data_IF_518127878906
#
_entry.id   IF_518127878906
#
_cell.length_a   1.000
_cell.length_b   1.000
_cell.length_c   1.000
_cell.angle_alpha   90.00
_cell.angle_beta   90.00
_cell.angle_gamma   90.00
#
_symmetry.space_group_name_H-M   'P 1'
#
loop_
_entity.id
_entity.type
_entity.pdbx_description
1 polymer ?
#
# COMPACT_ATOMS: atom_id res chain seq x y z
N UNK A 1 -8.62 -11.12 -4.66
CA UNK A 1 -8.90 -11.93 -3.23
C UNK A 1 -10.64 -12.81 -3.71
N UNK A 2 -10.51 -13.94 -3.80
CA UNK A 2 -11.51 -15.09 -3.95
C UNK A 2 -12.67 -15.09 -3.02
N UNK A 3 -13.82 -14.88 -3.50
CA UNK A 3 -15.27 -15.02 -2.92
C UNK A 3 -16.75 -14.94 -3.37
N UNK A 4 -17.66 -15.12 -2.93
CA UNK A 4 -18.76 -14.97 -3.55
C UNK A 4 -19.30 -13.48 -3.46
N UNK A 5 -18.72 -12.71 -3.08
CA UNK A 5 -19.26 -11.46 -2.48
C UNK A 5 -18.45 -10.30 -3.34
N UNK A 6 -17.81 -10.57 -4.64
CA UNK A 6 -16.90 -9.55 -5.04
C UNK A 6 -17.44 -8.02 -6.03
N UNK A 7 -18.75 -8.47 -6.40
CA UNK A 7 -19.34 -7.88 -7.32
C UNK A 7 -20.11 -6.95 -6.14
N UNK A 8 -20.36 -7.06 -5.03
CA UNK A 8 -20.85 -6.57 -3.95
C UNK A 8 -20.08 -5.00 -3.77
N UNK A 9 -18.47 -5.81 -3.33
CA UNK A 9 -17.07 -4.86 -3.18
C UNK A 9 -16.95 -4.01 -4.19
N UNK A 10 -17.17 -4.51 -5.65
CA UNK A 10 -17.01 -3.47 -6.73
C UNK A 10 -18.28 -2.43 -6.41
N UNK A 11 -19.59 -2.32 -6.30
CA UNK A 11 -19.97 -1.60 -6.09
C UNK A 11 -20.09 -0.57 -5.10
N UNK A 12 -20.02 -1.18 -3.66
CA UNK A 12 -19.25 -0.28 -2.46
C UNK A 12 -18.25 1.16 -2.67
N UNK A 13 -17.26 -0.26 -3.45
CA UNK A 13 -15.79 1.00 -4.08
C UNK A 13 -16.64 2.02 -4.86
N UNK A 14 -17.40 1.64 -5.66
CA UNK A 14 -17.97 2.39 -7.11
C UNK A 14 -18.74 3.77 -6.01
N UNK A 15 -19.39 3.45 -5.15
CA UNK A 15 -20.08 3.97 -4.47
C UNK A 15 -19.71 5.06 -3.51
N UNK A 16 -18.20 4.50 -3.06
CA UNK A 16 -17.38 5.18 -1.82
C UNK A 16 -16.96 6.19 -2.80
N UNK A 17 -16.55 6.25 -3.77
CA UNK A 17 -15.69 7.32 -5.09
C UNK A 17 -16.08 7.89 -5.38
N UNK A 18 -17.77 7.59 -5.74
CA UNK A 18 -18.91 8.61 -6.29
C UNK A 18 -19.26 10.16 -5.59
N UNK A 19 -18.59 10.25 -4.50
CA UNK A 19 -18.05 11.53 -4.12
C UNK A 19 -17.21 12.45 -5.08
N UNK A 20 -16.07 11.84 -5.76
CA UNK A 20 -15.72 12.67 -6.49
C UNK A 20 -15.84 12.99 -7.79
N UNK A 21 -17.15 12.03 -8.34
CA UNK A 21 -17.63 12.86 -9.99
C UNK A 21 -17.24 14.02 -10.21
N UNK A 22 -17.39 15.04 -9.59
CA UNK A 22 -17.17 16.19 -9.85
C UNK A 22 -15.23 16.55 -10.62
N UNK A 23 -14.93 15.86 -11.78
CA UNK A 23 -14.31 16.53 -12.27
C UNK A 23 -14.10 18.03 -12.93
N UNK A 24 -14.71 17.81 -12.99
CA UNK A 24 -14.92 19.51 -13.69
C UNK A 24 -14.07 20.35 -12.91
N UNK A 25 -14.22 20.49 -11.54
CA UNK A 25 -13.68 20.86 -10.80
C UNK A 25 -12.36 20.91 -10.97
N UNK A 26 -11.52 21.83 -11.20
CA UNK A 26 -10.34 21.98 -11.89
C UNK A 26 -9.27 22.09 -10.55
N UNK A 27 -9.75 22.93 -9.50
CA UNK A 27 -9.17 23.18 -7.74
C UNK A 27 -8.91 22.07 -7.21
N UNK A 28 -10.29 20.97 -7.43
CA UNK A 28 -10.00 19.80 -6.54
C UNK A 28 -9.32 19.18 -7.37
N UNK A 29 -9.36 18.65 -8.61
CA UNK A 29 -8.44 18.18 -9.41
C UNK A 29 -7.01 18.72 -9.16
N UNK A 30 -6.02 19.74 -9.19
CA UNK A 30 -5.50 19.97 -9.10
C UNK A 30 -4.81 20.02 -7.01
N UNK A 31 -5.90 20.31 -6.55
CA UNK A 31 -5.64 19.76 -5.00
C UNK A 31 -5.08 18.25 -4.78
N UNK A 32 -6.07 17.69 -5.55
CA UNK A 32 -5.89 15.91 -5.18
C UNK A 32 -4.50 15.55 -5.88
N UNK A 33 -4.14 15.83 -6.78
CA UNK A 33 -2.16 15.90 -6.94
C UNK A 33 -1.70 16.43 -6.78
N UNK A 34 -1.84 17.62 -6.15
CA UNK A 34 -0.57 18.49 -5.14
C UNK A 34 -0.70 17.45 -3.77
N UNK A 35 -1.74 16.67 -3.42
CA UNK A 35 -1.37 15.67 -2.42
C UNK A 35 -1.23 14.45 -2.63
N UNK A 36 -0.40 13.81 -4.07
CA UNK A 36 -0.30 13.04 -4.29
C UNK A 36 1.46 12.93 -4.31
N UNK A 37 1.80 14.26 -4.99
CA UNK A 37 2.98 14.78 -5.21
C UNK A 37 3.27 14.74 -3.69
N UNK A 38 3.38 15.55 -3.05
CA UNK A 38 3.42 15.98 -1.91
C UNK A 38 3.96 14.21 -0.55
N UNK A 39 2.76 13.59 -0.57
CA UNK A 39 2.44 12.68 0.50
C UNK A 39 3.22 11.61 -0.22
N UNK A 40 2.39 11.05 -1.53
CA UNK A 40 3.19 9.59 -1.93
C UNK A 40 4.04 9.21 -3.16
N UNK A 41 4.53 10.60 -3.31
CA UNK A 41 6.07 10.64 -4.10
C UNK A 41 7.02 10.95 -3.51
N UNK A 42 6.75 12.04 -2.51
CA UNK A 42 7.86 12.84 -1.82
C UNK A 42 8.16 12.28 -0.10
N UNK A 43 7.17 11.99 0.39
CA UNK A 43 7.42 11.61 1.66
C UNK A 43 7.43 9.79 1.52
N UNK A 44 6.22 9.13 1.32
CA UNK A 44 5.71 7.49 1.01
C UNK A 44 7.10 7.06 0.10
N UNK A 45 7.33 6.93 -0.74
CA UNK A 45 8.06 6.45 -1.77
C UNK A 45 9.75 6.43 -1.67
N UNK A 46 9.53 7.86 -1.13
CA UNK A 46 11.51 8.33 -1.07
C UNK A 46 12.14 7.13 0.21
N UNK A 47 10.88 7.54 1.32
CA UNK A 47 11.36 7.21 2.61
C UNK A 47 11.00 5.26 3.06
N UNK A 48 10.33 4.49 1.91
CA UNK A 48 10.77 3.21 1.59
C UNK A 48 11.55 2.60 0.98
N UNK A 49 12.27 3.21 -0.13
CA UNK A 49 13.57 3.36 0.02
C UNK A 49 14.77 3.29 0.19
N UNK A 50 14.77 4.15 1.27
CA UNK A 50 16.13 4.32 2.52
C UNK A 50 15.79 3.16 3.16
N UNK A 51 14.77 2.21 3.48
CA UNK A 51 14.88 1.23 4.07
C UNK A 51 15.13 -0.37 3.34
N UNK A 52 15.58 0.21 1.91
CA UNK A 52 16.50 -0.89 1.12
C UNK A 52 17.80 -0.44 0.51
N UNK A 53 18.68 -1.15 1.28
CA UNK A 53 20.31 -1.04 1.17
C UNK A 53 20.68 -1.31 -0.42
N UNK A 54 19.92 -1.37 -1.26
CA UNK A 54 20.73 -2.26 -2.74
C UNK A 54 20.13 -1.52 -3.97
N UNK A 55 20.09 -0.24 -4.02
CA UNK A 55 20.12 0.31 -4.85
C UNK A 55 20.46 2.40 -4.88
N UNK A 56 21.54 2.60 -5.97
CA UNK A 56 21.60 4.07 -5.84
C UNK A 56 20.58 4.82 -5.58
N UNK A 57 20.46 5.40 -4.62
CA UNK A 57 19.67 6.07 -3.68
C UNK A 57 19.04 7.58 -4.69
N UNK A 58 20.08 8.24 -5.37
CA UNK A 58 20.67 8.88 -6.45
C UNK A 58 19.83 8.52 -7.71
N UNK A 59 19.96 7.46 -8.17
CA UNK A 59 19.20 6.57 -9.64
C UNK A 59 17.24 6.82 -8.69
N UNK A 60 17.15 6.45 -8.36
CA UNK A 60 15.61 6.22 -6.96
C UNK A 60 15.21 7.83 -7.25
N UNK A 61 15.90 8.47 -6.28
CA UNK A 61 15.18 9.93 -6.44
C UNK A 61 14.95 10.96 -7.41
N UNK A 62 15.87 10.75 -8.73
CA UNK A 62 15.63 10.94 -10.15
C UNK A 62 14.74 10.32 -10.62
N UNK A 63 14.38 8.74 -10.67
CA UNK A 63 13.10 8.45 -11.38
C UNK A 63 11.72 9.19 -10.53
N UNK A 64 12.06 9.19 -9.23
CA UNK A 64 10.99 10.55 -8.74
C UNK A 64 10.63 11.06 -9.04
N UNK A 65 12.07 12.11 -9.47
CA UNK A 65 11.52 13.68 -9.66
C UNK A 65 11.25 13.65 -11.43
N UNK A 66 11.07 12.54 -11.92
CA UNK A 66 10.43 12.28 -13.26
C UNK A 66 9.25 11.97 -12.94
N UNK A 67 8.77 11.45 -12.51
CA UNK A 67 7.62 10.99 -11.90
C UNK A 67 6.80 12.13 -11.66
N UNK A 68 7.11 12.87 -10.55
CA UNK A 68 7.01 14.39 -10.07
C UNK A 68 6.53 15.25 -11.01
N UNK A 69 7.71 15.12 -11.66
CA UNK A 69 7.35 16.37 -13.19
C UNK A 69 6.58 15.92 -14.17
N UNK A 70 5.98 14.72 -14.26
CA UNK A 70 4.40 14.33 -15.15
C UNK A 70 3.65 14.61 -13.93
N UNK A 71 3.24 14.70 -12.90
CA UNK A 71 1.91 14.70 -12.37
C UNK A 71 2.51 16.61 -11.95
N UNK A 72 3.14 17.00 -12.05
CA UNK A 72 3.05 18.81 -12.00
C UNK A 72 2.94 18.91 -13.52
N UNK A 73 3.25 18.84 -14.68
CA UNK A 73 2.52 18.83 -15.98
C UNK A 73 1.25 18.66 -15.84
N UNK A 74 0.72 17.20 -15.37
CA UNK A 74 -0.96 16.89 -15.32
C UNK A 74 -1.76 18.26 -14.87
N UNK A 75 -1.17 19.10 -13.78
CA UNK A 75 -1.65 19.96 -12.94
C UNK A 75 -1.91 21.36 -14.39
N UNK A 76 -0.93 21.50 -14.75
CA UNK A 76 -0.53 23.00 -15.17
C UNK A 76 -1.35 22.88 -16.69
N UNK A 77 -1.47 21.47 -17.22
CA UNK A 77 -2.43 21.14 -18.54
C UNK A 77 -3.57 20.64 -18.39
N UNK A 78 -4.01 20.48 -17.13
CA UNK A 78 -4.96 20.04 -16.62
C UNK A 78 -5.20 18.72 -17.85
N UNK A 79 -4.45 17.80 -17.53
CA UNK A 79 -4.52 16.69 -18.65
C UNK A 79 -3.89 15.20 -17.80
N UNK A 80 -4.36 14.81 -16.56
CA UNK A 80 -3.76 14.01 -15.77
C UNK A 80 -4.25 12.65 -16.13
N UNK A 81 -5.01 12.26 -17.39
CA UNK A 81 -4.66 11.11 -18.00
C UNK A 81 -4.01 11.11 -18.72
N UNK A 82 -3.00 11.27 -19.55
CA UNK A 82 -1.86 11.88 -20.39
C UNK A 82 -0.78 11.48 -19.70
N UNK A 83 -0.55 12.42 -18.29
CA UNK A 83 0.44 12.74 -17.72
C UNK A 83 0.51 11.19 -16.38
N UNK A 84 -0.59 10.63 -16.14
CA UNK A 84 -0.28 9.66 -15.32
C UNK A 84 -0.30 8.53 -16.38
N UNK A 85 -0.50 8.56 -17.26
CA UNK A 85 0.17 7.12 -18.24
C UNK A 85 1.39 7.31 -18.62
N UNK A 86 1.89 8.17 -19.50
CA UNK A 86 2.91 8.72 -18.93
C UNK A 86 4.24 8.32 -18.23
N UNK A 87 3.45 8.14 -16.89
CA UNK A 87 4.42 7.85 -15.84
C UNK A 87 4.45 6.59 -15.59
N UNK A 88 3.07 6.10 -15.58
CA UNK A 88 3.12 4.58 -15.79
C UNK A 88 3.37 3.58 -16.68
N UNK A 89 3.84 3.84 -17.89
CA UNK A 89 4.61 3.39 -19.06
C UNK A 89 5.71 3.25 -18.91
N UNK A 90 6.39 4.74 -18.27
CA UNK A 90 7.63 4.60 -17.93
C UNK A 90 8.72 3.80 -17.71
N UNK A 91 10.17 3.79 -18.01
CA UNK A 91 11.24 2.23 -17.58
C UNK A 91 11.56 3.43 -16.26
N UNK A 92 10.22 3.05 -15.06
CA UNK A 92 10.82 3.33 -13.69
C UNK A 92 9.92 2.28 -13.15
N UNK A 93 10.23 2.16 -11.90
CA UNK A 93 9.81 1.36 -10.27
C UNK A 93 7.92 1.74 -10.34
N UNK A 94 7.84 2.73 -10.95
CA UNK A 94 6.49 3.40 -10.63
C UNK A 94 4.98 2.89 -10.38
N UNK A 95 5.05 1.49 -11.83
CA UNK A 95 3.75 1.17 -11.97
C UNK A 95 4.03 -0.26 -10.98
N UNK A 96 4.80 -0.65 -10.89
CA UNK A 96 5.38 -1.58 -9.64
C UNK A 96 5.06 -1.62 -8.54
N UNK A 97 5.19 -0.42 -8.12
CA UNK A 97 5.92 0.09 -6.39
C UNK A 97 3.74 0.42 -6.15
N UNK A 98 3.28 1.38 -7.17
CA UNK A 98 2.26 1.28 -7.34
C UNK A 98 0.89 0.38 -7.01
N UNK A 99 0.72 -0.52 -8.24
CA UNK A 99 0.39 -1.93 -8.10
C UNK A 99 0.18 -2.67 -6.88
N UNK A 100 1.46 -2.66 -6.42
CA UNK A 100 1.75 -3.34 -4.53
C UNK A 100 1.25 -2.68 -3.93
N UNK A 101 1.23 -1.63 -3.58
CA UNK A 101 0.56 -0.52 -2.87
C UNK A 101 -1.07 -0.65 -3.02
N UNK A 102 -1.77 -0.43 -4.28
CA UNK A 102 -3.20 -0.57 -4.49
C UNK A 102 -3.37 -2.04 -4.45
N UNK A 103 -2.61 -3.30 -4.66
CA UNK A 103 -2.95 -4.59 -4.21
C UNK A 103 -2.89 -4.79 -2.30
N UNK A 104 -2.18 -3.93 -1.92
CA UNK A 104 -2.32 -4.47 -0.28
C UNK A 104 -3.39 -3.04 0.18
N UNK A 105 -3.40 -1.95 0.20
CA UNK A 105 -4.03 -1.60 1.23
C UNK A 105 -5.75 -0.66 0.56
N UNK A 106 -5.67 -1.32 -1.11
CA UNK A 106 -6.82 0.08 -1.58
C UNK A 106 -8.20 -0.56 -1.12
N UNK A 107 -8.20 -1.82 -0.24
CA UNK A 107 -9.49 -2.29 -0.21
C UNK A 107 -9.77 -1.72 1.51
N UNK A 108 -8.59 -1.15 2.20
CA UNK A 108 -8.92 -0.64 3.46
C UNK A 108 -9.92 0.84 3.96
N UNK A 109 -9.49 1.45 2.16
CA UNK A 109 -10.92 2.28 1.64
C UNK A 109 -12.24 2.29 2.26
N UNK A 110 -12.92 1.24 1.86
CA UNK A 110 -14.17 0.51 2.22
C UNK A 110 -14.48 -0.59 3.15
N UNK A 111 -13.52 -0.84 3.82
CA UNK A 111 -13.44 -1.45 4.89
C UNK A 111 -14.12 -0.56 6.46
N UNK A 112 -15.32 -0.31 6.46
CA UNK A 112 -15.62 0.18 7.46
C UNK A 112 -15.60 -0.19 8.88
N UNK A 113 -15.14 -1.69 9.01
CA UNK A 113 -14.69 -1.92 10.19
C UNK A 113 -13.37 -1.96 10.92
N UNK A 114 -12.39 -0.98 10.26
CA UNK A 114 -11.14 -0.77 10.76
C UNK A 114 -11.39 0.71 10.93
N UNK A 115 -10.89 0.89 12.84
CA UNK A 115 -10.60 2.05 13.29
C UNK A 115 -9.00 2.47 12.17
N UNK A 116 -9.32 3.99 12.01
CA UNK A 116 -8.53 4.35 11.64
C UNK A 116 -6.34 3.95 11.43
N UNK A 117 -6.62 2.92 9.85
CA UNK A 117 -5.40 2.66 9.90
C UNK A 117 -4.14 4.05 9.58
N UNK A 118 -2.77 3.35 9.96
CA UNK A 118 -1.80 3.87 10.30
C UNK A 118 -1.19 4.70 9.10
N UNK A 119 -1.69 3.85 7.97
CA UNK A 119 -1.76 4.10 6.61
C UNK A 119 -3.17 4.78 5.88
N UNK A 120 -3.46 5.38 6.49
CA UNK A 120 -4.71 6.36 5.88
C UNK A 120 -4.75 7.24 4.81
N UNK A 121 -3.13 8.38 4.77
CA UNK A 121 -3.12 8.83 3.49
C UNK A 121 -2.38 8.52 2.83
N UNK A 122 -1.59 7.48 2.64
CA UNK A 122 -1.65 6.33 1.61
C UNK A 122 -2.92 6.16 0.79
N UNK A 123 -3.83 5.72 1.61
CA UNK A 123 -4.92 4.69 0.69
C UNK A 123 -5.79 6.04 0.23
N UNK A 124 -5.54 7.11 0.97
CA UNK A 124 -6.27 8.64 0.07
C UNK A 124 -5.68 8.68 -1.07
N UNK A 125 -4.35 8.26 -0.76
CA UNK A 125 -3.60 9.09 -2.43
C UNK A 125 -3.55 7.78 -3.35
N UNK A 126 -3.89 6.81 -3.17
CA UNK A 126 -4.60 5.41 -3.72
C UNK A 126 -5.90 5.81 -4.28
N UNK A 127 -6.53 6.17 -3.31
CA UNK A 127 -8.11 6.51 -4.11
C UNK A 127 -7.95 7.81 -5.06
N UNK A 128 -6.90 8.68 -4.95
CA UNK A 128 -6.96 9.74 -5.61
C UNK A 128 -6.31 9.17 -7.04
N UNK A 129 -5.46 8.83 -7.41
CA UNK A 129 -5.10 8.44 -8.34
C UNK A 129 -5.98 7.49 -8.98
N UNK A 130 -6.60 6.64 -8.59
CA UNK A 130 -8.09 5.56 -9.27
C UNK A 130 -8.96 6.37 -9.57
N UNK A 131 -9.46 7.15 -8.71
CA UNK A 131 -10.76 7.61 -8.99
C UNK A 131 -10.35 9.37 -10.16
N UNK A 132 -9.55 9.55 -9.75
CA UNK A 132 -8.68 10.93 -10.89
C UNK A 132 -8.87 10.10 -12.69
N UNK A 133 -8.63 9.19 -12.32
CA UNK A 133 -8.76 7.87 -13.84
C UNK A 133 -9.84 7.80 -14.43
N UNK A 134 -10.42 7.28 -13.51
CA UNK A 134 -11.76 6.76 -13.78
C UNK A 134 -13.40 7.54 -13.98
N UNK A 135 -13.07 9.09 -13.25
CA UNK A 135 -13.95 9.99 -13.51
C UNK A 135 -13.24 10.82 -14.86
N UNK A 136 -11.93 10.53 -15.51
CA UNK A 136 -11.33 11.74 -16.44
C UNK A 136 -12.39 11.54 -17.91
N UNK A 137 -12.88 13.23 -18.19
CA UNK A 137 -13.75 13.45 -19.09
C UNK A 137 -13.68 12.46 -20.43
N UNK A 138 -12.17 12.44 -21.25
CA UNK A 138 -11.38 11.94 -21.94
C UNK A 138 -11.43 10.39 -22.14
N UNK A 139 -11.75 9.57 -20.72
CA UNK A 139 -11.95 7.98 -20.72
C UNK A 139 -12.86 7.40 -21.51
N UNK A 140 -13.40 8.29 -21.97
CA UNK A 140 -14.65 8.15 -22.94
C UNK A 140 -13.82 7.31 -24.05
N UNK A 141 -13.27 8.10 -24.47
CA UNK A 141 -11.86 8.52 -25.97
C UNK A 141 -11.34 6.72 -26.12
N UNK A 142 -11.04 6.50 -25.11
CA UNK A 142 -9.70 5.24 -24.99
C UNK A 142 -10.70 3.75 -24.84
N UNK A 143 -12.15 3.71 -24.52
CA UNK A 143 -12.54 2.67 -23.61
C UNK A 143 -12.09 1.49 -24.71
N UNK A 144 -11.94 0.34 -24.19
CA UNK A 144 -11.88 -1.20 -24.74
C UNK A 144 -12.66 -2.40 -24.55
N UNK A 145 -13.31 -3.28 -25.17
CA UNK A 145 -13.48 -3.97 -25.18
C UNK A 145 -13.28 -5.15 -26.52
N UNK A 146 -13.31 -6.44 -25.71
CA UNK A 146 -12.51 -7.74 -26.58
C UNK A 146 -11.53 -8.25 -25.93
N UNK A 147 -10.84 -9.33 -26.48
CA UNK A 147 -9.71 -10.06 -26.06
C UNK A 147 -8.46 -9.44 -25.85
N UNK A 148 -7.71 -9.30 -24.35
CA UNK A 148 -6.63 -8.84 -24.29
C UNK A 148 -5.73 -9.88 -23.62
N UNK A 149 -4.27 -10.12 -23.32
CA UNK A 149 -3.57 -11.13 -22.62
C UNK A 149 -2.71 -10.54 -22.01
N UNK A 150 -1.87 -11.46 -21.34
CA UNK A 150 -1.36 -10.93 -20.30
C UNK A 150 -0.19 -12.02 -20.01
N UNK A 151 1.41 -12.04 -20.04
CA UNK A 151 2.26 -12.98 -19.91
C UNK A 151 2.09 -12.64 -18.70
N UNK A 152 2.76 -13.43 -18.07
CA UNK A 152 3.55 -13.77 -16.32
C UNK A 152 4.26 -14.90 -16.16
N UNK A 153 5.18 -15.08 -15.39
CA UNK A 153 5.71 -16.12 -14.37
C UNK A 153 4.36 -16.33 -13.41
N UNK A 154 4.45 -17.08 -13.24
CA UNK A 154 3.16 -17.33 -12.13
C UNK A 154 4.07 -18.73 -10.65
N UNK A 155 3.74 -18.77 -10.30
CA UNK A 155 4.16 -20.32 -8.79
C UNK A 155 3.11 -20.82 -8.71
N UNK A 156 3.00 -21.72 -8.59
CA UNK A 156 2.52 -23.11 -8.09
C UNK A 156 1.60 -22.88 -7.38
N UNK A 157 1.78 -21.98 -6.30
CA UNK A 157 0.85 -21.22 -4.98
C UNK A 157 0.14 -20.30 -5.81
N UNK A 158 0.14 -19.47 -6.62
CA UNK A 158 -0.68 -18.16 -6.93
C UNK A 158 -1.30 -19.12 -8.04
N UNK A 159 -0.96 -19.94 -8.91
CA UNK A 159 -2.08 -20.94 -9.75
C UNK A 159 -3.06 -21.45 -9.04
N UNK A 160 -2.70 -22.05 -7.68
CA UNK A 160 -4.07 -22.58 -6.99
C UNK A 160 -5.18 -21.61 -6.87
N UNK A 161 -5.07 -20.08 -6.77
CA UNK A 161 -5.49 -19.44 -6.78
C UNK A 161 -6.72 -19.58 -7.79
N UNK A 162 -6.13 -19.93 -8.98
CA UNK A 162 -7.17 -19.72 -10.09
C UNK A 162 -7.88 -21.05 -10.15
N UNK A 163 -9.00 -21.17 -10.12
CA UNK A 163 -9.96 -22.23 -9.87
C UNK A 163 -11.63 -22.30 -11.07
N UNK A 164 -11.66 -22.77 -11.74
CA UNK A 164 -12.88 -23.03 -12.51
C UNK A 164 -14.36 -22.32 -11.71
N UNK A 165 -14.74 -21.28 -12.59
CA UNK A 165 -15.39 -21.19 -12.31
C UNK A 165 -15.96 -19.68 -10.55
N UNK A 166 -14.29 -19.53 -10.54
CA UNK A 166 -14.08 -18.56 -8.97
C UNK A 166 -13.69 -17.59 -9.69
N UNK A 167 -14.17 -16.88 -8.77
CA UNK A 167 -14.49 -15.05 -9.21
C UNK A 167 -12.99 -14.50 -8.48
N UNK A 168 -12.62 -13.21 -9.42
CA UNK A 168 -11.17 -12.88 -8.96
C UNK A 168 -11.21 -11.26 -9.26
N UNK A 169 -11.00 -10.86 -8.34
CA UNK A 169 -11.13 -8.91 -8.16
C UNK A 169 -9.67 -8.24 -8.02
N UNK A 170 -9.20 -7.92 -9.28
CA UNK A 170 -8.39 -7.07 -9.81
C UNK A 170 -8.12 -6.19 -8.48
N UNK A 171 -7.45 -5.83 -7.90
CA UNK A 171 -7.26 -4.63 -7.18
C UNK A 171 -6.39 -3.59 -7.66
N UNK A 172 -5.61 -3.55 -8.45
CA UNK A 172 -4.56 -3.00 -9.24
C UNK A 172 -4.78 -2.40 -10.54
N UNK A 173 -4.10 -1.33 -10.84
CA UNK A 173 -3.74 -1.50 -12.72
C UNK A 173 -3.15 -2.96 -13.12
N UNK A 174 -3.82 -3.62 -14.25
CA UNK A 174 -3.70 -4.69 -15.30
C UNK A 174 -3.75 -4.34 -15.94
N UNK A 175 -2.00 -4.04 -16.60
CA UNK A 175 -1.50 -3.86 -17.65
C UNK A 175 -1.69 -5.26 -18.64
N UNK A 176 -2.00 -5.58 -20.03
CA UNK A 176 -2.43 -6.36 -20.57
C UNK A 176 -2.02 -5.72 -22.14
N UNK A 177 -2.00 -6.90 -23.16
CA UNK A 177 -1.91 -6.26 -25.06
C UNK A 177 -2.68 -6.88 -25.41
N UNK A 178 -3.27 -6.29 -26.54
CA UNK A 178 -4.43 -6.36 -27.60
C UNK A 178 -3.48 -7.65 -28.12
N UNK A 179 -2.21 -7.35 -28.49
CA UNK A 179 -1.07 -8.31 -29.29
C UNK A 179 -1.24 -9.63 -28.21
N UNK A 180 -1.61 -10.91 -28.56
CA UNK A 180 -0.73 -12.11 -27.81
C UNK A 180 0.63 -12.73 -27.29
N UNK A 181 1.19 -12.06 -29.47
CA UNK A 181 2.54 -12.56 -28.93
C UNK A 181 3.36 -11.53 -27.75
N UNK A 182 2.89 -10.13 -27.97
CA UNK A 182 3.80 -9.22 -27.08
C UNK A 182 3.40 -9.76 -25.46
N UNK A 183 1.64 -9.95 -25.36
CA UNK A 183 2.05 -10.81 -24.19
C UNK A 183 2.69 -12.03 -23.82
N UNK A 184 2.90 -13.01 -25.26
CA UNK A 184 3.83 -14.19 -24.63
C UNK A 184 5.11 -14.06 -24.09
N UNK A 185 6.14 -13.00 -24.66
CA UNK A 185 7.13 -12.30 -24.66
C UNK A 185 7.21 -11.74 -23.09
N UNK A 186 6.50 -11.62 -22.38
CA UNK A 186 6.43 -11.30 -20.95
C UNK A 186 6.50 -12.52 -20.30
N UNK A 187 5.32 -13.56 -20.55
CA UNK A 187 5.51 -14.86 -20.02
C UNK A 187 6.66 -15.27 -20.35
N UNK A 188 7.32 -14.88 -20.49
CA UNK A 188 9.19 -15.27 -20.52
C UNK A 188 9.84 -16.22 -21.91
N UNK A 189 9.05 -16.20 -23.11
CA UNK A 189 9.74 -16.19 -24.47
C UNK A 189 10.99 -16.09 -24.61
N UNK A 190 12.11 -16.58 -24.61
CA UNK A 190 13.31 -16.30 -24.87
C UNK A 190 14.18 -16.42 -24.16
N UNK A 191 14.09 -16.38 -23.27
CA UNK A 191 15.02 -17.20 -21.77
C UNK A 191 14.55 -18.75 -21.80
N UNK A 192 16.02 -19.55 -21.98
CA UNK A 192 16.06 -20.73 -22.49
C UNK A 192 14.97 -21.34 -21.31
N UNK A 193 13.87 -21.74 -21.89
CA UNK A 193 13.56 -23.32 -21.01
C UNK A 193 14.40 -23.82 -19.91
N UNK A 194 14.14 -23.78 -18.85
CA UNK A 194 13.66 -24.33 -17.98
C UNK A 194 13.36 -24.47 -16.75
N UNK A 195 12.38 -24.91 -15.75
CA UNK A 195 12.12 -24.93 -14.41
C UNK A 195 13.77 -24.68 -13.65
N UNK A 196 13.33 -23.41 -12.93
CA UNK A 196 14.69 -22.59 -12.15
C UNK A 196 14.03 -23.47 -10.66
N UNK A 197 15.10 -24.73 -10.93
CA UNK A 197 15.33 -25.59 -9.65
C UNK A 197 16.84 -25.25 -9.18
N UNK A 198 17.17 -23.75 -8.68
CA UNK A 198 18.30 -23.41 -8.38
C UNK A 198 18.24 -24.24 -6.78
N UNK A 199 19.85 -25.09 -6.63
CA UNK A 199 19.57 -26.38 -5.63
C UNK A 199 19.87 -25.66 -4.02
N UNK A 200 20.51 -24.11 -4.10
CA UNK A 200 20.71 -23.71 -3.27
C UNK A 200 19.63 -22.69 -2.24
N UNK A 201 18.71 -21.91 -2.85
CA UNK A 201 17.62 -21.49 -2.04
C UNK A 201 16.10 -22.39 -2.10
N UNK A 202 15.17 -22.12 -1.42
CA UNK A 202 14.28 -23.10 -1.26
C UNK A 202 12.63 -22.20 -2.20
N UNK A 203 13.24 -22.03 -3.05
CA UNK A 203 12.37 -21.41 -4.21
C UNK A 203 11.51 -22.24 -4.87
N UNK A 204 10.07 -21.38 -5.32
CA UNK A 204 8.91 -22.18 -5.42
C UNK A 204 8.93 -22.46 -7.24
N UNK A 205 8.19 -23.51 -7.59
CA UNK A 205 8.27 -24.13 -9.00
C UNK A 205 7.26 -23.02 -9.53
N UNK A 206 8.19 -22.21 -10.57
CA UNK A 206 7.22 -21.39 -11.45
C UNK A 206 7.11 -21.56 -13.15
N UNK A 207 5.82 -21.37 -13.47
CA UNK A 207 5.18 -21.47 -15.22
C UNK A 207 4.94 -20.49 -15.60
N UNK A 208 5.40 -20.17 -17.35
CA UNK A 208 4.88 -19.64 -17.81
C UNK A 208 3.54 -19.72 -18.26
N UNK A 209 2.71 -18.86 -17.89
CA UNK A 209 1.75 -18.35 -17.57
C UNK A 209 0.76 -17.36 -18.88
N UNK A 210 -0.10 -17.58 -19.64
CA UNK A 210 -0.80 -16.49 -20.52
C UNK A 210 -2.01 -16.41 -19.64
N UNK A 211 -2.60 -15.26 -19.43
CA UNK A 211 -3.94 -15.12 -19.04
C UNK A 211 -4.56 -14.53 -20.25
N UNK A 212 -5.76 -14.81 -20.79
CA UNK A 212 -6.49 -13.77 -22.09
C UNK A 212 -7.96 -13.55 -20.59
N UNK A 213 -8.19 -12.40 -21.30
CA UNK A 213 -9.32 -11.51 -20.68
C UNK A 213 -10.23 -11.03 -21.80
N UNK A 214 -11.65 -11.36 -21.10
CA UNK A 214 -12.59 -10.94 -22.29
C UNK A 214 -13.08 -9.69 -21.52
N UNK A 215 -12.72 -8.56 -21.98
CA UNK A 215 -13.71 -7.75 -21.45
C UNK A 215 -14.92 -7.39 -22.21
N UNK A 216 -15.93 -6.94 -21.84
CA UNK A 216 -17.11 -6.92 -21.87
C UNK A 216 -17.80 -5.44 -21.76
N UNK A 217 -17.09 -4.95 -20.51
CA UNK A 217 -18.15 -3.65 -20.72
C UNK A 217 -16.86 -2.56 -20.76
N UNK A 218 -18.06 -1.11 -21.37
CA UNK A 218 -16.91 -0.12 -22.04
C UNK A 218 -16.01 1.05 -20.79
N UNK A 219 -16.25 0.23 -19.22
CA UNK A 219 -15.85 1.37 -17.90
C UNK A 219 -14.78 0.81 -17.33
N UNK A 220 -13.71 -0.31 -17.78
CA UNK A 220 -13.33 -1.34 -16.89
C UNK A 220 -11.66 -1.52 -17.72
N UNK A 221 -11.51 -1.05 -19.04
CA UNK A 221 -10.38 -0.89 -19.79
C UNK A 221 -10.21 -0.35 -20.80
N UNK A 222 -8.76 0.72 -20.76
CA UNK A 222 -8.68 1.71 -21.79
C UNK A 222 -7.49 1.37 -22.93
N UNK A 223 -7.45 1.50 -24.32
CA UNK A 223 -6.40 0.77 -24.79
C UNK A 223 -5.50 2.27 -24.58
N UNK A 224 -4.57 2.41 -24.07
CA UNK A 224 -3.71 3.28 -23.85
C UNK A 224 -2.44 3.42 -24.92
N UNK A 225 -2.44 2.65 -25.92
CA UNK A 225 -2.07 2.27 -27.09
C UNK A 225 -0.96 3.74 -27.36
N UNK A 226 -1.58 4.82 -27.53
CA UNK A 226 -1.33 6.26 -28.03
C UNK A 226 -1.27 7.20 -26.73
N UNK A 227 -1.13 7.14 -25.86
CA UNK A 227 -0.59 7.65 -24.30
C UNK A 227 0.73 7.34 -23.88
N UNK A 228 0.68 5.36 -24.11
CA UNK A 228 1.71 5.05 -24.01
C UNK A 228 3.03 5.90 -24.31
N UNK A 229 4.29 5.52 -23.36
CA UNK A 229 5.96 5.45 -23.70
C UNK A 229 6.32 4.71 -24.39
N UNK A 230 5.39 3.42 -24.58
CA UNK A 230 6.35 2.49 -25.21
C UNK A 230 4.52 1.83 -26.12
N UNK A 231 4.31 2.44 -27.25
CA UNK A 231 2.95 2.15 -28.27
C UNK A 231 3.32 0.31 -28.65
N UNK A 232 4.51 0.36 -29.17
CA UNK A 232 4.77 -1.08 -29.72
C UNK A 232 3.98 -2.17 -28.72
N UNK A 233 4.01 -2.12 -27.54
CA UNK A 233 3.42 -3.18 -26.66
C UNK A 233 1.47 -3.24 -26.77
N UNK A 234 1.31 -1.95 -27.58
CA UNK A 234 -0.08 -2.38 -27.57
C UNK A 234 -1.13 -2.66 -26.24
N UNK A 235 -0.82 -1.80 -25.29
CA UNK A 235 -1.24 -1.46 -24.10
C UNK A 235 -2.53 -1.37 -23.67
N UNK A 236 -3.05 -2.62 -23.08
CA UNK A 236 -4.74 -2.05 -22.43
C UNK A 236 -4.42 -2.58 -21.05
N UNK A 237 -5.14 -1.13 -20.65
CA UNK A 237 -4.92 -1.20 -19.19
C UNK A 237 -6.23 -1.42 -18.32
N UNK A 238 -6.58 -2.23 -18.22
CA UNK A 238 -7.46 -2.60 -16.92
C UNK A 238 -7.52 -2.26 -15.30
N UNK A 239 -8.90 -1.06 -15.07
CA UNK A 239 -8.88 -0.48 -14.56
C UNK A 239 -9.15 -1.37 -13.01
N UNK A 240 -8.76 -1.01 -11.14
CA UNK A 240 -9.14 -1.34 -10.66
C UNK A 240 -10.58 -2.16 -10.33
N UNK A 241 -10.90 -3.08 -9.02
CA UNK A 241 -12.19 -3.47 -9.18
C UNK A 241 -13.01 -3.98 -10.05
N UNK A 242 -12.17 -4.41 -11.37
CA UNK A 242 -12.73 -5.00 -12.28
C UNK A 242 -12.75 -6.43 -11.41
N UNK A 243 -13.94 -7.19 -11.93
CA UNK A 243 -13.82 -8.78 -11.62
C UNK A 243 -14.29 -9.49 -12.49
N UNK A 244 -13.44 -10.82 -12.85
CA UNK A 244 -13.52 -11.60 -13.38
C UNK A 244 -13.68 -13.21 -12.95
N UNK A 245 -14.68 -14.30 -13.96
CA UNK A 245 -14.67 -15.11 -13.36
C UNK A 245 -13.59 -15.75 -14.60
N UNK A 246 -13.31 -17.38 -13.96
CA UNK A 246 -12.39 -17.90 -14.35
C UNK A 246 -13.31 -19.17 -15.03
N UNK A 247 -12.70 -19.06 -16.65
CA UNK A 247 -14.13 -19.58 -17.51
C UNK A 247 -13.07 -20.99 -17.89
N UNK A 248 -11.22 -21.35 -18.26
CA UNK A 248 -10.91 -22.05 -18.12
C UNK A 248 -9.49 -22.21 -17.75
N UNK A 249 -8.81 -23.57 -17.29
CA UNK A 249 -7.42 -23.46 -17.21
C UNK A 249 -7.66 -24.70 -18.47
N UNK A 250 -5.96 -24.23 -18.99
CA UNK A 250 -5.53 -24.97 -20.23
C UNK A 250 -4.08 -25.49 -19.56
N UNK A 251 -3.05 -26.43 -19.72
CA UNK A 251 -2.16 -27.20 -19.05
C UNK A 251 -1.93 -27.49 -20.38
N UNK A 252 -0.46 -27.29 -21.19
CA UNK A 252 -0.02 -27.48 -22.37
C UNK A 252 1.29 -28.45 -21.19
N UNK A 253 1.18 -29.22 -22.07
CA UNK A 253 1.88 -30.74 -21.51
C UNK A 253 3.44 -30.74 -21.92
N UNK A 254 4.02 -30.92 -21.03
CA UNK A 254 5.54 -30.86 -20.86
C UNK A 254 6.47 -31.23 -21.63
N UNK A 255 5.87 -32.07 -22.69
CA UNK A 255 6.57 -33.04 -24.20
C UNK A 255 6.31 -32.52 -24.77
N UNK A 256 5.66 -31.42 -25.07
CA UNK A 256 5.71 -30.11 -26.21
C UNK A 256 6.55 -29.25 -26.17
N UNK A 257 7.99 -29.73 -26.82
CA UNK A 257 9.41 -28.66 -26.45
C UNK A 257 9.41 -27.65 -27.08
N UNK A 258 7.90 -27.76 -27.99
CA UNK A 258 7.68 -25.97 -29.01
C UNK A 258 6.63 -25.49 -28.38
N UNK A 259 5.83 -26.03 -27.03
CA UNK A 259 5.38 -25.02 -26.25
C UNK A 259 5.91 -24.21 -25.58
N UNK A 260 5.65 -22.53 -26.12
CA UNK A 260 6.28 -21.22 -25.21
C UNK A 260 5.66 -20.87 -23.92
N UNK A 261 4.18 -21.19 -23.76
CA UNK A 261 3.41 -21.27 -22.67
C UNK A 261 2.66 -22.42 -21.95
N UNK A 262 3.12 -22.62 -21.00
CA UNK A 262 2.73 -23.76 -19.92
C UNK A 262 1.58 -23.76 -19.33
N UNK A 263 0.89 -22.78 -19.45
CA UNK A 263 -0.54 -22.94 -18.87
C UNK A 263 -1.14 -21.59 -19.57
N UNK A 264 -2.60 -21.85 -20.05
CA UNK A 264 -3.46 -20.57 -20.34
C UNK A 264 -4.80 -20.37 -19.62
N UNK A 265 -4.71 -19.35 -18.81
CA UNK A 265 -6.24 -19.26 -17.97
C UNK A 265 -6.93 -18.05 -19.00
N UNK A 266 -7.94 -18.85 -19.08
CA UNK A 266 -9.51 -17.66 -19.37
C UNK A 266 -10.06 -17.03 -18.72
N UNK A 267 -10.34 -15.59 -18.74
CA UNK A 267 -10.83 -15.14 -17.41
C UNK A 267 -11.93 -14.08 -18.47
N UNK A 268 -13.55 -14.46 -17.47
CA UNK A 268 -14.50 -13.47 -18.48
C UNK A 268 -14.65 -12.62 -17.12
N UNK A 269 -15.34 -11.61 -17.55
CA UNK A 269 -15.73 -10.48 -17.21
C UNK A 269 -16.80 -10.26 -16.46
N UNK A 270 -17.19 -10.26 -15.09
CA UNK A 270 -18.34 -10.30 -14.86
C UNK A 270 -19.12 -8.89 -15.16
N UNK A 271 -20.14 -8.92 -15.62
CA UNK A 271 -20.96 -8.04 -15.73
C UNK A 271 -21.68 -7.82 -14.74
N UNK A 272 -22.10 -5.95 -14.35
CA UNK A 272 -22.57 -5.77 -13.51
C UNK A 272 -24.00 -4.74 -13.72
N UNK A 273 -24.80 -5.60 -13.95
CA UNK A 273 -26.52 -4.77 -14.63
C UNK A 273 -26.99 -3.22 -14.17
N UNK A 274 -26.21 -2.89 -13.51
CA UNK A 274 -26.66 -1.68 -13.30
C UNK A 274 -25.14 -0.64 -13.51
N UNK A 275 -24.33 -0.92 -14.30
CA UNK A 275 -23.31 -0.22 -14.74
C UNK A 275 -24.26 1.03 -15.77
N UNK A 276 -25.10 0.12 -16.57
CA UNK A 276 -25.24 0.47 -17.99
C UNK A 276 -26.46 1.74 -18.05
N UNK A 277 -27.18 2.10 -16.55
CA UNK A 277 -28.23 2.84 -16.49
C UNK A 277 -27.32 4.20 -15.58
N UNK A 278 -26.55 4.11 -15.07
CA UNK A 278 -25.67 5.40 -14.85
C UNK A 278 -25.20 6.09 -15.87
N UNK A 279 -24.63 5.37 -16.82
CA UNK A 279 -23.76 5.87 -18.20
C UNK A 279 -25.10 6.94 -18.69
N UNK A 280 -26.64 6.64 -19.29
CA UNK A 280 -27.29 7.41 -19.95
C UNK A 280 -27.74 9.08 -19.47
N UNK A 281 -28.01 8.49 -18.25
CA UNK A 281 -28.07 9.99 -17.30
C UNK A 281 -26.99 11.08 -17.04
N UNK A 282 -25.83 10.54 -17.58
CA UNK A 282 -24.25 11.43 -17.38
C UNK A 282 -24.47 11.85 -18.96
N UNK A 283 -24.53 11.47 -20.37
CA UNK A 283 -25.01 11.84 -21.66
C UNK A 283 -25.71 12.77 -21.94
N UNK A 284 -26.44 13.21 -21.53
CA UNK A 284 -28.02 14.10 -21.00
C UNK A 284 -27.56 15.54 -20.14
N UNK A 285 -26.75 15.19 -19.27
CA UNK A 285 -25.92 16.44 -18.37
C UNK A 285 -25.42 17.45 -19.09
N UNK A 286 -24.25 16.79 -19.88
CA UNK A 286 -23.29 17.72 -20.61
C UNK A 286 -23.70 18.38 -21.66
N UNK A 287 -25.46 18.50 -22.16
CA UNK A 287 -25.56 19.11 -23.39
C UNK A 287 -26.22 20.57 -22.53
N UNK A 288 -25.91 20.92 -21.55
CA UNK A 288 -27.01 22.17 -20.76
C UNK A 288 -25.47 23.35 -20.58
N UNK A 289 -24.08 22.84 -19.88
CA UNK A 289 -23.48 23.78 -19.42
C UNK A 289 -21.89 24.18 -20.62
N UNK A 290 -22.92 25.30 -21.23
CA UNK A 290 -21.83 25.73 -22.08
C UNK A 290 -21.35 27.31 -22.34
N UNK A 291 -20.52 27.72 -21.51
CA UNK A 291 -20.13 29.57 -21.38
C UNK A 291 -19.89 29.59 -20.01
N UNK A 292 -18.44 29.58 -20.10
CA UNK A 292 -17.68 30.87 -20.05
C UNK A 292 -16.46 30.91 -19.86
N UNK A 293 -15.52 31.74 -20.14
CA UNK A 293 -14.16 32.35 -19.64
C UNK A 293 -13.11 31.17 -19.56
N UNK A 294 -12.43 31.70 -20.38
CA UNK A 294 -10.98 31.10 -20.35
C UNK A 294 -9.49 32.41 -19.58
N UNK A 295 -9.78 32.09 -18.60
CA UNK A 295 -8.75 33.08 -17.85
C UNK A 295 -7.94 32.82 -16.46
N UNK A 296 -7.66 31.45 -15.97
CA UNK A 296 -7.63 31.42 -14.36
C UNK A 296 -6.46 30.65 -14.20
N UNK A 297 -5.66 30.23 -15.06
CA UNK A 297 -4.25 29.51 -14.49
C UNK A 297 -3.42 29.91 -13.79
N UNK A 298 -3.15 31.29 -13.52
CA UNK A 298 -1.90 31.94 -12.95
C UNK A 298 -2.30 32.19 -11.64
N UNK A 299 -3.25 32.42 -11.46
CA UNK A 299 -3.92 32.43 -9.67
C UNK A 299 -4.28 30.85 -9.43
N UNK A 300 -4.66 30.00 -9.94
CA UNK A 300 -4.66 28.42 -9.10
C UNK A 300 -3.55 27.95 -9.00
N UNK A 301 -2.35 28.33 -9.70
CA UNK A 301 -1.00 27.93 -9.42
C UNK A 301 -0.41 28.84 -8.20
N UNK A 302 -0.42 29.81 -8.41
CA UNK A 302 -0.58 30.50 -7.32
C UNK A 302 -0.86 30.02 -5.68
N UNK A 303 -2.35 30.09 -5.73
CA UNK A 303 -3.07 29.50 -4.97
C UNK A 303 -2.58 28.59 -3.77
N UNK A 304 -2.26 27.18 -5.15
CA UNK A 304 -1.40 26.12 -4.89
C UNK A 304 -0.49 26.20 -4.00
N UNK A 305 0.93 26.89 -4.28
CA UNK A 305 1.81 27.02 -4.01
C UNK A 305 1.47 28.21 -2.44
N UNK A 306 0.64 28.87 -2.79
CA UNK A 306 0.63 29.61 -1.59
C UNK A 306 0.02 28.79 -0.19
N UNK A 307 -1.00 27.50 -0.48
CA UNK A 307 -1.73 26.76 -0.11
C UNK A 307 -0.83 25.84 0.91
N UNK A 308 0.80 25.70 -0.15
CA UNK A 308 1.69 24.33 0.43
C UNK A 308 2.59 25.41 1.57
N UNK A 309 2.71 26.64 0.66
CA UNK A 309 3.51 27.68 1.48
C UNK A 309 3.03 28.01 3.04
N UNK A 310 2.04 28.26 3.27
CA UNK A 310 0.75 28.33 4.67
C UNK A 310 0.88 27.19 4.73
N UNK A 311 1.08 26.26 4.59
CA UNK A 311 1.07 24.70 5.53
C UNK A 311 2.57 24.26 5.98
N UNK A 312 3.73 24.83 5.70
CA UNK A 312 4.78 24.83 6.02
C UNK A 312 4.92 25.49 7.14
N UNK A 313 4.46 27.14 7.14
CA UNK A 313 4.67 27.79 7.86
C UNK A 313 4.19 27.39 9.19
N UNK A 314 2.96 26.59 9.15
CA UNK A 314 2.33 26.37 10.36
C UNK A 314 3.20 25.14 11.16
N UNK A 315 3.42 24.35 10.25
CA UNK A 315 4.77 23.25 10.59
C UNK A 315 5.65 23.91 11.62
N UNK A 316 6.58 25.19 10.82
CA UNK A 316 7.31 26.06 11.30
C UNK A 316 6.92 26.49 12.96
N UNK A 317 5.77 27.43 12.71
CA UNK A 317 5.50 27.42 14.08
C UNK A 317 5.16 26.29 15.31
N UNK A 318 4.29 25.28 14.64
CA UNK A 318 4.13 24.33 15.74
C UNK A 318 5.37 23.84 16.41
N UNK A 319 6.42 23.83 15.47
CA UNK A 319 7.95 23.26 15.62
C UNK A 319 8.93 24.56 16.95
N UNK A 320 8.28 25.69 16.32
CA UNK A 320 8.69 26.73 18.07
C UNK A 320 7.99 26.88 18.84
N UNK A 321 6.75 26.34 18.74
CA UNK A 321 6.26 25.99 20.31
C UNK A 321 6.32 24.68 20.69
N UNK A 322 6.89 24.09 20.03
CA UNK A 322 7.34 22.70 20.37
C UNK A 322 8.91 22.72 21.13
N UNK A 323 9.30 23.49 20.55
CA UNK A 323 10.76 23.78 21.21
C UNK A 323 10.95 25.03 22.10
N UNK A 324 10.03 25.67 22.69
CA UNK A 324 9.72 26.82 23.78
C UNK A 324 8.90 25.66 25.00
N UNK A 325 7.68 25.12 24.68
CA UNK A 325 7.56 23.88 25.43
C UNK A 325 8.65 22.63 25.98
N UNK A 326 9.50 22.75 25.53
CA UNK A 326 10.91 21.47 26.05
C UNK A 326 11.61 22.42 26.03
N UNK A 327 11.65 23.59 26.28
CA UNK A 327 12.58 24.53 26.91
C UNK A 327 12.08 24.77 28.14
N UNK A 328 10.80 24.58 28.77
CA UNK A 328 10.08 24.42 29.80
C UNK A 328 10.09 23.76 30.52
N UNK A 329 10.07 22.19 29.81
CA UNK A 329 10.22 20.68 30.48
C UNK A 329 11.39 20.81 31.04
N UNK A 330 12.33 21.31 30.24
CA UNK A 330 13.97 21.29 30.33
C UNK A 330 14.60 22.16 31.72
N UNK A 331 13.80 23.10 31.76
CA UNK A 331 13.65 24.33 33.33
C UNK A 331 12.94 23.47 34.00
N UNK A 332 12.25 22.82 33.78
CA UNK A 332 11.14 21.73 35.15
C UNK A 332 11.96 21.04 35.93
N UNK A 333 12.41 19.96 34.90
CA UNK A 333 13.19 18.77 34.94
C UNK A 333 14.83 19.03 35.68
N UNK A 334 15.30 20.26 35.18
CA UNK A 334 16.36 21.25 36.09
C UNK A 334 16.11 21.45 37.43
N UNK A 335 15.14 22.05 37.38
CA UNK A 335 14.58 22.52 38.93
C UNK A 335 14.12 21.69 39.53
N UNK A 336 13.49 20.40 39.56
CA UNK A 336 13.51 18.99 40.11
C UNK A 336 14.85 18.26 40.28
N UNK A 337 15.35 18.26 39.61
CA UNK A 337 16.91 17.88 39.49
C UNK A 337 17.37 18.83 40.75
N UNK A 338 17.69 19.74 40.65
CA UNK A 338 18.53 20.90 41.62
C UNK A 338 17.54 20.93 42.77
N UNK A 339 16.41 20.49 43.22
CA UNK A 339 15.76 20.56 44.40
C UNK A 339 15.84 19.09 44.86
N UNK A 340 16.17 18.21 44.20
CA UNK A 340 15.95 16.46 44.76
C UNK A 340 17.65 16.25 44.88
N UNK A 341 18.76 17.49 44.52
CA UNK A 341 19.81 17.55 44.68
C UNK A 341 20.44 17.43 46.16
N UNK A 342 19.50 19.07 46.20
CA UNK A 342 19.80 19.51 47.89
C UNK A 342 18.74 18.69 49.01
N UNK A 343 17.67 17.79 48.21
CA UNK A 343 17.36 17.09 49.64
C UNK A 343 17.85 15.89 49.77
N UNK A 344 19.12 15.38 48.42
CA UNK A 344 19.64 13.87 48.96
C UNK A 344 20.47 13.83 49.62
N UNK A 345 21.36 15.41 50.08
CA UNK A 345 22.00 15.54 51.20
C UNK A 345 21.58 15.52 52.42
N UNK A 346 20.58 15.34 52.91
CA UNK A 346 19.55 15.33 54.02
C UNK A 346 18.81 14.44 54.51
N UNK A 347 19.37 13.12 53.80
CA UNK A 347 18.20 11.96 55.13
C UNK A 347 19.07 10.48 54.57
N UNK A 348 19.85 10.04 55.91
CA UNK A 348 20.32 8.39 55.35
C UNK A 348 18.76 7.80 56.35
N UNK A 349 19.02 6.44 55.91
CA UNK A 349 18.61 5.14 56.98
C UNK A 349 16.92 4.69 56.34
N UNK A 350 17.22 3.38 56.15
CA UNK A 350 16.04 2.08 56.49
C UNK A 350 15.32 1.67 56.14
N UNK A 351 15.20 0.84 55.19
CA UNK A 351 14.93 -0.88 55.02
C UNK A 351 13.07 -0.92 55.00
N UNK A 352 12.93 -1.68 53.71
CA UNK A 352 12.48 -3.20 53.78
C UNK A 352 10.75 -3.05 54.10
N UNK A 353 10.20 -3.47 53.20
CA UNK A 353 9.02 -4.60 52.85
C UNK A 353 8.51 -4.60 51.64
N UNK A 354 8.57 -6.21 51.28
CA UNK A 354 7.90 -7.24 50.63
C UNK A 354 6.69 -7.65 50.52
N UNK A 355 6.59 -7.05 49.16
CA UNK A 355 4.88 -8.12 49.38
C UNK A 355 4.54 -8.79 47.81
N UNK A 356 4.42 -10.16 47.53
CA UNK A 356 4.03 -11.24 46.54
C UNK A 356 2.78 -10.58 46.79
N UNK A 357 2.74 -11.09 45.05
CA UNK A 357 1.56 -11.06 44.61
C UNK A 357 1.30 -12.35 43.52
N UNK A 358 0.33 -12.58 43.35
CA UNK A 358 -0.03 -14.07 43.12
C UNK A 358 -0.08 -14.47 41.33
N UNK A 359 0.72 -15.34 41.45
CA UNK A 359 0.43 -16.11 40.04
C UNK A 359 -0.42 -17.15 39.88
N UNK A 360 -1.51 -16.42 38.78
CA UNK A 360 -2.48 -17.43 38.58
C UNK A 360 -2.02 -17.84 37.15
N UNK A 361 -2.10 -19.98 37.49
CA UNK A 361 -1.52 -20.53 36.75
C UNK A 361 -2.66 -20.91 35.63
N UNK A 362 -2.67 -21.03 34.38
CA UNK A 362 -3.75 -21.56 33.64
C UNK A 362 -2.69 -23.10 32.70
N UNK A 363 -3.05 -23.75 32.91
CA UNK A 363 -2.11 -24.83 32.05
C UNK A 363 -3.23 -25.36 30.82
N UNK A 364 -2.41 -24.88 29.55
CA UNK A 364 -2.94 -24.87 28.70
C UNK A 364 -2.02 -26.62 28.04
N UNK A 365 -3.00 -27.45 27.26
CA UNK A 365 -2.40 -28.78 27.09
C UNK A 365 -1.08 -28.73 26.83
N UNK A 366 -0.45 -29.77 27.27
CA UNK A 366 1.24 -29.54 26.67
C UNK A 366 1.16 -30.04 25.79
N UNK A 367 2.33 -29.62 24.81
CA UNK A 367 2.90 -29.76 23.66
C UNK A 367 3.97 -28.63 22.76
N UNK A 368 3.35 -27.49 22.71
CA UNK A 368 3.99 -26.49 22.17
C UNK A 368 3.93 -25.41 22.58
N UNK A 369 4.08 -24.97 23.29
CA UNK A 369 3.92 -23.38 24.06
C UNK A 369 4.75 -23.28 25.69
N UNK A 370 6.28 -22.70 25.42
CA UNK A 370 6.82 -22.66 26.77
C UNK A 370 6.15 -21.38 27.17
N UNK A 371 5.40 -20.63 27.81
CA UNK A 371 5.50 -19.43 28.40
C UNK A 371 6.41 -19.03 29.22
N UNK A 372 7.29 -18.35 28.92
CA UNK A 372 8.25 -17.63 30.17
C UNK A 372 7.63 -16.63 30.77
N UNK A 373 8.06 -16.28 32.36
CA UNK A 373 7.78 -15.12 33.04
C UNK A 373 8.61 -14.50 33.16
N UNK A 374 8.96 -13.22 33.97
CA UNK A 374 10.19 -12.03 33.11
C UNK A 374 11.40 -12.60 34.50
N UNK A 375 10.94 -13.36 34.93
CA UNK A 375 12.32 -14.01 36.13
C UNK A 375 12.68 -14.81 34.94
N UNK A 376 12.50 -15.80 34.30
CA UNK A 376 13.31 -16.71 33.78
C UNK A 376 13.99 -16.32 32.25
N UNK A 377 13.30 -15.09 31.88
CA UNK A 377 14.70 -14.16 31.01
C UNK A 377 15.56 -13.49 31.46
N UNK A 378 15.41 -12.76 32.76
CA UNK A 378 16.46 -12.13 33.61
C UNK A 378 15.76 -10.70 33.11
N UNK A 379 14.48 -9.99 33.17
CA UNK A 379 14.50 -8.66 32.77
C UNK A 379 14.34 -7.79 33.49
N UNK A 380 15.24 -6.62 33.00
CA UNK A 380 15.10 -5.65 33.82
C UNK A 380 13.84 -5.12 34.11
N UNK A 381 13.94 -4.45 36.00
CA UNK A 381 12.80 -4.01 36.48
C UNK A 381 12.33 -2.73 35.60
N UNK A 382 10.83 -2.73 35.63
CA UNK A 382 9.75 -1.53 34.90
C UNK A 382 10.19 -0.69 36.00
N UNK A 383 10.06 0.71 34.91
CA UNK A 383 10.53 1.97 35.97
C UNK A 383 9.23 2.45 36.29
N UNK A 384 7.84 1.73 36.10
CA UNK A 384 6.49 2.15 36.17
C UNK A 384 5.79 1.57 35.73
N UNK A 385 4.92 1.23 36.51
CA UNK A 385 3.73 -0.03 36.02
C UNK A 385 2.37 0.58 35.79
N UNK A 386 1.55 0.14 34.54
CA UNK A 386 0.24 0.69 34.21
C UNK A 386 -0.50 -0.46 34.09
N UNK A 387 -1.33 -1.09 34.64
CA UNK A 387 -2.42 -2.12 34.63
C UNK A 387 -3.39 -1.75 33.58
N UNK A 388 -3.98 -2.73 32.51
CA UNK A 388 -4.97 -2.39 32.03
C UNK A 388 -6.01 -2.30 32.00
N UNK A 389 -6.59 -1.12 32.23
CA UNK A 389 -8.00 -0.49 32.47
C UNK A 389 -9.30 -1.48 32.49
N UNK A 390 -9.55 -2.49 31.50
CA UNK A 390 -10.36 -3.08 31.35
C UNK A 390 -10.13 -4.80 31.18
N UNK A 391 -10.86 -5.37 31.95
CA UNK A 391 -10.62 -7.19 31.70
C UNK A 391 -12.09 -7.82 31.94
N UNK A 392 -12.17 -9.15 30.65
CA UNK A 392 -10.91 -9.18 29.94
C UNK A 392 -10.79 -8.12 28.35
N UNK A 393 -9.72 -7.97 28.34
CA UNK A 393 -9.59 -7.42 26.70
C UNK A 393 -10.06 -7.83 25.45
N UNK A 394 -11.18 -6.96 25.29
CA UNK A 394 -11.53 -7.60 24.15
C UNK A 394 -10.77 -7.42 22.52
N UNK A 395 -9.59 -7.24 22.48
CA UNK A 395 -8.92 -7.38 21.36
C UNK A 395 -7.56 -7.32 21.75
N UNK A 396 -6.55 -8.06 20.84
CA UNK A 396 -5.40 -7.85 20.83
C UNK A 396 -4.38 -7.57 19.64
N UNK A 397 -3.79 -6.90 19.73
CA UNK A 397 -2.69 -6.44 18.60
C UNK A 397 -1.56 -7.18 18.66
N UNK A 398 -1.42 -8.08 17.32
CA UNK A 398 -0.34 -8.71 17.22
C UNK A 398 0.41 -7.77 16.18
N UNK A 399 1.51 -7.63 16.87
CA UNK A 399 2.65 -6.75 15.51
C UNK A 399 4.09 -7.91 15.41
N UNK A 400 4.35 -7.79 14.44
CA UNK A 400 5.74 -8.86 13.55
C UNK A 400 7.00 -7.34 13.80
N UNK A 401 7.83 -7.54 15.12
CA UNK A 401 8.99 -7.08 15.24
C UNK A 401 9.92 -7.45 13.44
N UNK A 402 10.41 -6.50 13.19
CA UNK A 402 11.05 -6.93 11.36
C UNK A 402 12.51 -6.70 12.21
N UNK A 403 12.80 -7.86 11.95
CA UNK A 403 14.22 -8.46 12.35
C UNK A 403 14.41 -9.87 11.45
N UNK A 404 15.73 -9.41 10.91
CA UNK A 404 15.82 -9.88 9.53
C UNK A 404 17.10 -11.60 10.54
N UNK A 405 17.17 -11.53 11.57
CA UNK A 405 17.56 -12.78 11.91
C UNK A 405 16.52 -13.72 12.38
N UNK A 406 17.21 -15.28 11.99
CA UNK A 406 16.18 -16.15 12.44
C UNK A 406 16.80 -17.14 13.76
N UNK A 407 15.48 -16.63 14.84
CA UNK A 407 15.83 -17.07 15.65
C UNK A 407 15.99 -18.90 15.87
N UNK A 408 16.67 -19.25 16.56
CA UNK A 408 17.03 -20.72 15.97
C UNK A 408 16.53 -22.03 17.45
N UNK A 409 16.66 -21.22 18.98
CA UNK A 409 16.49 -21.13 19.92
C UNK A 409 16.18 -20.79 20.88
N UNK A 410 15.53 -21.00 21.98
CA UNK A 410 14.96 -20.46 23.22
C UNK A 410 16.14 -18.83 23.88
N UNK A 411 17.40 -18.91 23.61
CA UNK A 411 18.31 -18.12 24.08
C UNK A 411 19.18 -17.34 23.76
N UNK A 412 18.72 -17.41 21.69
CA UNK A 412 18.45 -16.66 20.88
C UNK A 412 17.19 -15.58 21.24
N UNK A 413 16.16 -16.25 21.97
CA UNK A 413 15.01 -15.25 21.51
C UNK A 413 15.10 -14.19 23.01
N UNK A 414 15.52 -15.09 24.11
CA UNK A 414 15.89 -14.28 25.02
C UNK A 414 16.91 -12.95 25.30
N UNK A 415 17.84 -13.59 24.34
CA UNK A 415 18.86 -12.40 24.22
C UNK A 415 18.16 -11.07 23.24
N UNK A 416 17.04 -11.35 22.12
CA UNK A 416 17.16 -10.22 21.23
C UNK A 416 15.89 -9.55 22.33
N UNK A 417 15.05 -10.09 23.19
CA UNK A 417 13.54 -9.80 23.74
C UNK A 417 14.57 -8.64 24.91
N UNK A 418 15.74 -8.85 25.50
CA UNK A 418 16.96 -8.11 26.45
C UNK A 418 17.07 -7.48 25.75
N UNK A 419 17.78 -7.12 24.42
CA UNK A 419 18.25 -6.14 23.66
C UNK A 419 17.34 -5.25 23.19
N UNK A 420 16.02 -5.57 22.80
CA UNK A 420 14.96 -4.96 22.57
C UNK A 420 14.65 -3.84 23.94
N UNK A 421 14.46 -4.78 25.28
CA UNK A 421 13.97 -3.75 26.59
C UNK A 421 15.23 -2.65 26.99
N UNK A 422 16.36 -3.25 26.44
CA UNK A 422 17.70 -2.52 26.66
C UNK A 422 17.48 -0.88 26.01
N UNK A 423 17.67 -1.26 24.91
CA UNK A 423 17.30 -0.53 23.07
C UNK A 423 15.75 0.91 23.90
N UNK A 424 14.46 0.00 24.13
CA UNK A 424 13.81 0.62 24.94
C UNK A 424 13.85 1.88 25.99
N UNK A 425 14.56 1.27 26.65
CA UNK A 425 14.35 2.11 28.10
C UNK A 425 15.81 2.68 27.96
N UNK A 426 16.65 2.43 27.34
CA UNK A 426 17.94 3.18 27.36
C UNK A 426 18.23 4.44 26.81
N UNK A 427 17.69 3.94 25.03
CA UNK A 427 17.63 4.92 23.95
C UNK A 427 16.44 5.62 23.71
N UNK A 428 14.97 5.16 23.92
CA UNK A 428 13.59 5.41 23.92
C UNK A 428 13.38 6.05 25.38
N UNK A 429 13.85 6.20 26.48
CA UNK A 429 13.75 6.77 27.63
C UNK A 429 11.76 6.08 27.79
N UNK A 430 11.75 4.60 27.31
CA UNK A 430 10.26 4.61 28.17
C UNK A 430 10.74 3.66 29.47
N UNK A 431 9.67 2.97 29.78
CA UNK A 431 9.50 3.04 31.39
C UNK A 431 9.91 1.21 31.54
N UNK A 432 9.55 0.72 30.23
CA UNK A 432 9.91 -0.75 30.03
C UNK A 432 9.62 -1.38 28.61
N UNK A 433 9.11 -2.64 28.17
CA UNK A 433 9.33 -3.12 27.01
C UNK A 433 8.02 -2.73 26.15
N UNK A 434 7.88 -2.29 25.55
CA UNK A 434 6.13 -1.27 25.25
C UNK A 434 5.31 -2.65 24.43
N UNK A 435 5.58 -3.54 25.06
CA UNK A 435 4.35 -4.92 24.83
C UNK A 435 3.98 -6.00 25.70
N UNK A 436 2.70 -6.13 26.03
CA UNK A 436 2.12 -6.99 26.82
C UNK A 436 2.64 -8.62 27.12
N UNK A 437 3.05 -9.28 25.82
CA UNK A 437 3.75 -10.08 25.47
C UNK A 437 4.40 -10.29 24.17
N UNK A 438 5.25 -11.58 24.50
CA UNK A 438 6.03 -11.56 23.04
C UNK A 438 6.03 -12.44 22.60
N UNK A 439 5.91 -12.82 21.49
CA UNK A 439 5.97 -14.23 20.78
C UNK A 439 6.71 -14.63 19.64
N UNK A 440 7.83 -15.13 20.01
CA UNK A 440 9.25 -16.01 19.70
C UNK A 440 9.41 -17.64 20.19
#
# INVERSE_FOLDING_TARGET
MIGVDLLEKRREFRQAIDLYKNYDNHHLVSKLLAEVIHYYLNEYLINQNNDTSNLNDETTRKQIETIEEYFKEAIEKQDYLTYFIKAYTSTNFFYKVLNKDLALYILEYIDKTKTFSSNYRLVNCLVHIVTLLIYHPKLSQYRYQGICYRGMRITQNDLNQYQLNRHILNRAFLSTSINRQVAEMFAGEGQQSQMRYTPKDHCALQYSCLCQYLIKQNSTAINIQSLSTKPDEKEVLIIPFTVFKVIAIKRNYLDDPTASISIEIELEECEDPDDGKNELENMSADKTSRGSSLSSCDSDIKDAEAYIKFKQRRYLFYGIIGLLILGVLLGLTFTFVFTFAIRKNSTKNATTTSDTDETFEYQLPSGYTNILNRSSWNARPYLSRENLKTYPVTHIVIRRLNDSQTVMNQQDCIKKIKDLQDYQIDERGWVDIGYNFLIC
#
